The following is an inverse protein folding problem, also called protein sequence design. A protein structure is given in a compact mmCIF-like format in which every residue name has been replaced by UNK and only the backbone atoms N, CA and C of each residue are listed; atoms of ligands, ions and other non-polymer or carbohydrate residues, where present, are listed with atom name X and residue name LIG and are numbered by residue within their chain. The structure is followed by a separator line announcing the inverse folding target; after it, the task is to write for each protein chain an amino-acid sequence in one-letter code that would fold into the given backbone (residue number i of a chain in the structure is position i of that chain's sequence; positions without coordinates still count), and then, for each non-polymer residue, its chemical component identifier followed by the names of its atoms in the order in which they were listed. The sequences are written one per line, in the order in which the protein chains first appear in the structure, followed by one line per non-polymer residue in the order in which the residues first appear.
data_IF_618598065973
#
_entry.id   IF_618598065973
#
_cell.length_a   1.000
_cell.length_b   1.000
_cell.length_c   1.000
_cell.angle_alpha   90.00
_cell.angle_beta   90.00
_cell.angle_gamma   90.00
#
_symmetry.space_group_name_H-M   'P 1'
#
loop_
_entity.id
_entity.type
_entity.pdbx_description
1 polymer ?
#
# COMPACT_ATOMS: atom_id res chain seq x y z
N UNK A 1 -6.89 -2.11 -1.56
CA UNK A 1 -6.62 -3.75 -1.26
C UNK A 1 -7.13 -4.09 0.49
N UNK A 2 -7.84 -5.26 0.77
CA UNK A 2 -8.00 -5.97 1.64
C UNK A 2 -6.84 -6.34 2.86
N UNK A 3 -7.18 -5.80 3.84
CA UNK A 3 -5.82 -6.43 4.55
C UNK A 3 -5.75 -8.27 4.87
N UNK A 4 -4.74 -8.88 4.71
CA UNK A 4 -4.97 -10.43 5.19
C UNK A 4 -5.39 -10.81 6.23
N UNK A 5 -5.58 -11.54 6.15
CA UNK A 5 -6.19 -12.34 7.84
C UNK A 5 -5.67 -11.81 9.20
N UNK A 6 -4.09 -12.22 8.78
CA UNK A 6 -3.01 -11.71 9.81
C UNK A 6 -3.17 -10.17 10.57
N UNK A 7 -3.60 -9.09 9.68
CA UNK A 7 -3.58 -8.14 10.03
C UNK A 7 -5.38 -7.95 10.57
N UNK A 8 -6.47 -8.62 10.50
CA UNK A 8 -7.32 -8.34 11.19
C UNK A 8 -7.46 -8.75 12.93
N UNK A 9 -8.29 -8.15 13.07
CA UNK A 9 -8.40 -7.52 15.03
C UNK A 9 -9.52 -7.29 15.53
N UNK A 10 -9.98 -7.45 16.51
CA UNK A 10 -10.73 -7.53 17.49
C UNK A 10 -11.94 -6.19 18.63
N UNK A 11 -10.48 -4.69 18.39
CA UNK A 11 -10.89 -3.49 18.63
C UNK A 11 -10.47 -2.42 17.53
N UNK A 12 -11.85 -1.81 17.49
CA UNK A 12 -11.98 -0.87 16.27
C UNK A 12 -12.20 0.25 17.19
N UNK A 13 -11.84 1.60 16.34
CA UNK A 13 -12.37 3.12 16.38
C UNK A 13 -13.55 3.07 15.54
N UNK A 14 -14.48 3.47 15.58
CA UNK A 14 -15.50 3.78 14.32
C UNK A 14 -16.03 5.13 14.48
N UNK A 15 -15.79 6.23 13.25
CA UNK A 15 -16.04 7.89 13.17
C UNK A 15 -16.65 7.93 12.08
N UNK A 16 -17.96 8.27 11.49
CA UNK A 16 -18.32 8.83 10.54
C UNK A 16 -17.46 9.03 9.81
N UNK A 17 -17.44 9.43 8.33
CA UNK A 17 -17.26 10.75 7.57
C UNK A 17 -17.68 11.78 7.68
N UNK A 18 -16.60 12.66 7.76
CA UNK A 18 -17.47 14.18 7.24
C UNK A 18 -17.48 14.57 6.30
N UNK A 19 -18.90 14.84 6.46
CA UNK A 19 -19.75 15.38 5.34
C UNK A 19 -19.97 14.63 4.03
N UNK A 20 -20.39 13.22 4.44
CA UNK A 20 -21.01 12.23 3.35
C UNK A 20 -21.78 11.52 3.98
N UNK A 21 -23.29 11.54 2.95
CA UNK A 21 -24.39 11.28 2.89
C UNK A 21 -24.70 9.78 3.20
N UNK A 22 -23.61 8.72 2.63
CA UNK A 22 -24.12 7.61 3.16
C UNK A 22 -22.76 6.90 3.63
N UNK A 23 -22.93 6.52 5.12
CA UNK A 23 -21.68 6.24 5.89
C UNK A 23 -22.38 4.87 6.42
N UNK A 24 -21.91 3.60 6.21
CA UNK A 24 -21.76 2.42 6.82
C UNK A 24 -20.48 1.89 7.55
N UNK A 25 -20.39 1.33 8.35
CA UNK A 25 -19.48 -0.17 8.35
C UNK A 25 -19.88 -1.55 7.39
N UNK A 26 -18.94 -2.53 7.27
CA UNK A 26 -19.19 -3.88 7.17
C UNK A 26 -18.11 -4.37 7.58
N UNK A 27 -18.61 -5.22 8.17
CA UNK A 27 -17.64 -6.29 9.03
C UNK A 27 -18.08 -8.03 8.47
N UNK A 28 -16.71 -8.44 8.11
CA UNK A 28 -16.27 -9.61 7.56
C UNK A 28 -16.12 -10.47 8.74
N UNK A 29 -16.46 -11.39 9.08
CA UNK A 29 -15.84 -12.76 9.82
C UNK A 29 -14.97 -13.57 9.26
N UNK A 30 -13.92 -14.74 9.46
CA UNK A 30 -13.52 -15.90 9.51
C UNK A 30 -13.39 -16.62 10.36
N UNK A 31 -14.32 -16.90 10.90
CA UNK A 31 -13.78 -17.84 12.18
C UNK A 31 -15.66 -18.09 12.36
N UNK A 32 -16.31 -19.16 13.07
CA UNK A 32 -17.88 -19.40 13.01
C UNK A 32 -17.78 -19.13 14.46
N UNK A 33 -18.69 -18.84 14.59
CA UNK A 33 -19.57 -17.97 16.22
C UNK A 33 -19.02 -16.64 16.70
N UNK A 34 -18.64 -15.93 15.36
CA UNK A 34 -17.73 -14.53 15.28
C UNK A 34 -19.48 -13.77 15.92
N UNK A 35 -18.73 -13.02 17.02
CA UNK A 35 -20.07 -12.50 17.77
C UNK A 35 -19.40 -10.58 17.90
N UNK A 36 -19.72 -9.55 16.75
CA UNK A 36 -19.20 -8.90 16.57
C UNK A 36 -20.44 -7.99 17.11
N UNK A 37 -19.61 -6.93 18.55
CA UNK A 37 -20.44 -5.81 19.34
C UNK A 37 -20.44 -4.25 18.79
N UNK A 38 -21.54 -3.72 18.45
CA UNK A 38 -21.25 -2.34 18.35
C UNK A 38 -22.48 -1.40 18.73
N UNK A 39 -22.38 -0.76 19.79
CA UNK A 39 -23.02 0.67 20.35
C UNK A 39 -24.27 -0.02 21.43
N UNK A 40 -23.44 -1.37 21.69
CA UNK A 40 -24.32 -2.45 22.45
C UNK A 40 -25.25 -3.44 21.85
N UNK A 41 -25.90 -3.46 20.56
CA UNK A 41 -26.25 -4.47 19.78
C UNK A 41 -25.35 -5.49 19.48
N UNK A 42 -25.29 -6.66 19.37
CA UNK A 42 -24.49 -7.73 18.87
C UNK A 42 -24.85 -8.69 17.73
N UNK A 43 -24.12 -9.18 16.84
CA UNK A 43 -24.33 -9.35 15.27
C UNK A 43 -23.26 -10.65 14.99
N UNK A 44 -24.12 -11.83 15.75
CA UNK A 44 -23.42 -13.31 15.35
C UNK A 44 -23.32 -13.37 14.01
N UNK A 45 -21.86 -13.77 13.55
CA UNK A 45 -21.69 -14.15 12.38
C UNK A 45 -20.60 -15.41 12.18
N UNK A 46 -21.15 -16.60 11.37
CA UNK A 46 -20.28 -17.95 10.64
C UNK A 46 -18.82 -17.59 9.91
N UNK A 47 -18.21 -17.94 9.40
CA UNK A 47 -17.05 -17.61 8.73
C UNK A 47 -17.30 -17.65 7.36
N UNK A 48 -17.26 -16.64 6.55
CA UNK A 48 -17.51 -15.87 5.55
C UNK A 48 -18.62 -15.15 5.23
N UNK A 49 -19.59 -14.61 6.64
CA UNK A 49 -20.43 -13.80 6.39
C UNK A 49 -19.88 -12.54 7.09
N UNK A 50 -21.09 -11.32 6.95
CA UNK A 50 -20.90 -10.05 6.77
C UNK A 50 -21.86 -9.14 7.45
N UNK A 51 -22.19 -8.16 8.42
CA UNK A 51 -23.19 -7.67 8.56
C UNK A 51 -22.67 -5.92 7.92
N UNK A 52 -23.55 -5.11 7.59
CA UNK A 52 -23.69 -3.67 7.85
C UNK A 52 -24.37 -2.77 8.76
N UNK A 53 -24.12 -2.37 9.11
CA UNK A 53 -24.83 -1.05 9.97
C UNK A 53 -24.53 0.22 9.54
N UNK A 54 -25.54 1.14 10.09
CA UNK A 54 -24.72 2.60 9.84
C UNK A 54 -23.73 3.12 10.92
N UNK A 55 -22.76 4.32 10.47
CA UNK A 55 -21.93 4.10 11.30
C UNK A 55 -21.80 4.97 12.82
N UNK A 56 -22.09 4.46 14.17
CA UNK A 56 -21.92 5.38 15.02
C UNK A 56 -20.74 5.93 15.23
N UNK A 57 -20.57 6.61 15.88
CA UNK A 57 -19.17 7.22 16.66
C UNK A 57 -18.79 6.00 17.63
N UNK A 58 -17.71 5.31 18.39
CA UNK A 58 -17.39 4.45 19.06
C UNK A 58 -17.09 3.68 19.03
N UNK A 59 -16.53 2.61 19.81
CA UNK A 59 -15.93 1.23 19.57
C UNK A 59 -16.57 -0.07 19.50
N UNK A 60 -16.17 -0.54 18.54
CA UNK A 60 -17.09 -1.92 18.00
C UNK A 60 -15.84 -3.00 18.56
N UNK A 61 -16.23 -3.99 19.03
CA UNK A 61 -15.53 -5.15 19.35
C UNK A 61 -15.93 -6.39 18.59
N UNK A 62 -15.28 -7.34 19.14
CA UNK A 62 -15.59 -8.77 18.63
C UNK A 62 -14.47 -9.68 19.16
N UNK A 63 -15.34 -10.89 19.06
CA UNK A 63 -14.67 -11.82 19.93
C UNK A 63 -13.30 -12.71 19.44
N UNK A 64 -13.64 -12.79 17.85
CA UNK A 64 -12.68 -13.19 17.57
C UNK A 64 -12.17 -11.85 16.12
N UNK A 65 -10.99 -11.89 15.78
CA UNK A 65 -10.43 -11.58 14.54
C UNK A 65 -11.43 -10.98 13.49
N UNK A 66 -11.82 -9.45 13.05
CA UNK A 66 -12.25 -9.72 11.71
C UNK A 66 -11.86 -8.01 11.06
N UNK A 67 -12.14 -8.22 10.15
CA UNK A 67 -12.33 -7.20 8.95
C UNK A 67 -13.18 -6.18 9.22
N UNK A 68 -12.70 -5.10 9.24
CA UNK A 68 -13.93 -3.74 9.47
C UNK A 68 -13.74 -2.58 8.34
N UNK A 69 -14.61 -2.52 7.33
CA UNK A 69 -14.24 -1.32 6.29
C UNK A 69 -15.25 -0.38 6.58
N UNK A 70 -15.25 1.13 6.29
CA UNK A 70 -15.92 2.16 6.59
C UNK A 70 -16.50 2.11 4.79
N UNK A 71 -17.81 2.27 4.63
CA UNK A 71 -18.38 2.37 3.30
C UNK A 71 -18.95 3.96 3.00
N UNK A 72 -18.19 4.55 2.45
CA UNK A 72 -18.71 6.02 1.90
C UNK A 72 -19.54 6.38 0.39
N UNK A 73 -20.29 7.20 0.33
CA UNK A 73 -21.16 7.51 -0.77
C UNK A 73 -21.51 9.05 -0.37
N UNK A 74 -20.91 10.28 -1.54
CA UNK A 74 -21.75 11.24 -1.04
C UNK A 74 -22.84 11.71 -2.44
N UNK A 75 -23.17 12.57 -2.03
CA UNK A 75 -24.27 12.95 -3.13
C UNK A 75 -24.37 14.27 -3.83
N UNK A 76 -23.95 14.47 -4.75
CA UNK A 76 -24.29 16.11 -5.35
C UNK A 76 -25.08 16.15 -6.20
N UNK A 77 -26.29 17.12 -5.84
CA UNK A 77 -26.85 17.57 -6.97
C UNK A 77 -28.06 16.76 -7.24
N UNK A 78 -28.98 15.78 -6.34
CA UNK A 78 -29.32 14.64 -7.16
C UNK A 78 -28.45 13.17 -7.64
N UNK A 79 -27.25 13.35 -8.02
CA UNK A 79 -26.62 12.07 -8.40
C UNK A 79 -25.47 11.60 -7.29
N UNK A 80 -25.58 10.21 -7.31
CA UNK A 80 -25.05 9.36 -6.23
C UNK A 80 -23.47 9.45 -7.11
N UNK A 81 -22.41 9.99 -6.52
CA UNK A 81 -21.37 9.46 -6.52
C UNK A 81 -20.98 8.39 -6.41
N UNK A 82 -19.41 8.20 -6.85
CA UNK A 82 -18.91 6.76 -6.87
C UNK A 82 -18.35 6.52 -5.48
N UNK A 83 -19.15 5.26 -5.13
CA UNK A 83 -18.78 4.66 -3.50
C UNK A 83 -17.46 4.70 -3.17
N UNK A 84 -16.84 4.66 -2.09
CA UNK A 84 -15.27 4.10 -2.04
C UNK A 84 -15.84 3.57 -0.39
N UNK A 85 -14.58 2.81 -0.41
CA UNK A 85 -13.97 2.43 1.18
C UNK A 85 -12.98 2.35 1.58
N UNK A 86 -12.84 3.02 2.94
CA UNK A 86 -11.76 2.90 4.02
C UNK A 86 -11.53 1.47 4.93
N UNK A 87 -10.39 1.13 5.05
CA UNK A 87 -10.37 0.06 5.74
C UNK A 87 -10.18 0.61 7.48
N UNK A 88 -10.52 0.17 8.44
CA UNK A 88 -10.31 0.75 9.66
C UNK A 88 -9.55 -0.23 10.23
N UNK A 89 -8.34 0.23 10.71
CA UNK A 89 -7.54 -0.50 11.43
C UNK A 89 -7.61 -0.99 12.64
N UNK A 90 -7.19 -1.99 13.65
CA UNK A 90 -7.64 -2.22 14.60
C UNK A 90 -7.09 -1.86 15.80
N UNK A 91 -7.50 -1.18 16.74
CA UNK A 91 -6.64 -0.88 18.21
C UNK A 91 -5.24 -1.11 18.47
N UNK A 92 -5.02 -2.12 18.22
CA UNK A 92 -3.60 -3.28 18.37
C UNK A 92 -2.53 -2.93 17.50
N UNK A 93 -3.13 -2.85 16.45
CA UNK A 93 -2.48 -2.36 15.50
C UNK A 93 -1.79 -1.16 15.10
N UNK A 94 -2.25 0.13 16.18
CA UNK A 94 -1.55 1.69 15.94
C UNK A 94 -0.29 0.86 16.08
N UNK A 95 0.59 1.97 15.49
CA UNK A 95 2.24 2.06 15.40
C UNK A 95 2.78 3.20 15.95
N UNK A 96 3.95 4.14 15.95
CA UNK A 96 4.78 5.12 16.95
C UNK A 96 5.37 5.09 15.23
N UNK A 97 5.66 4.51 14.41
CA UNK A 97 6.04 4.58 13.01
C UNK A 97 6.08 6.06 12.37
N UNK A 98 6.80 7.03 12.04
CA UNK A 98 6.74 7.88 11.11
C UNK A 98 5.78 7.41 9.78
N UNK A 99 4.83 8.46 9.47
CA UNK A 99 3.92 7.95 8.48
C UNK A 99 3.93 9.22 7.35
N UNK A 100 4.67 9.55 6.40
CA UNK A 100 4.19 9.95 4.83
C UNK A 100 3.18 9.65 4.29
N UNK A 101 2.11 10.72 4.11
CA UNK A 101 1.52 9.93 3.07
C UNK A 101 1.10 11.46 1.98
N UNK A 102 0.16 11.21 0.84
CA UNK A 102 -0.31 12.11 -0.31
C UNK A 102 -1.54 11.79 -0.33
N UNK A 103 -2.40 12.59 0.02
CA UNK A 103 -4.01 12.39 -1.14
C UNK A 103 -4.56 11.88 -2.43
N UNK A 104 -3.03 12.65 -3.04
CA UNK A 104 -3.22 12.24 -4.50
C UNK A 104 -3.76 11.08 -4.71
N UNK A 105 -4.69 10.71 -5.95
CA UNK A 105 -5.32 9.42 -6.43
C UNK A 105 -5.86 9.80 -8.08
N UNK A 106 -6.50 10.87 -8.19
CA UNK A 106 -7.22 11.04 -9.13
C UNK A 106 -7.04 12.46 -9.91
N UNK A 107 -7.29 12.25 -11.23
CA UNK A 107 -7.42 13.54 -12.03
C UNK A 107 -9.12 14.26 -11.84
N UNK A 108 -9.28 15.63 -11.31
CA UNK A 108 -10.13 16.23 -11.21
C UNK A 108 -11.09 16.03 -12.24
N UNK A 109 -12.27 15.75 -11.98
CA UNK A 109 -13.23 15.55 -13.24
C UNK A 109 -14.21 16.80 -12.99
N UNK A 110 -13.88 17.90 -14.10
CA UNK A 110 -14.42 19.24 -14.30
C UNK A 110 -13.99 20.12 -13.29
N UNK A 111 -14.74 20.97 -12.92
CA UNK A 111 -14.23 22.61 -11.57
C UNK A 111 -14.06 21.92 -10.50
N UNK A 112 -15.02 20.80 -10.14
CA UNK A 112 -15.12 20.49 -8.56
C UNK A 112 -13.71 20.28 -7.73
N UNK A 113 -13.59 21.15 -6.90
CA UNK A 113 -12.18 20.33 -5.73
C UNK A 113 -12.66 19.44 -5.01
N UNK A 114 -11.86 18.37 -4.97
CA UNK A 114 -11.72 17.39 -4.43
C UNK A 114 -11.23 18.20 -2.59
N UNK A 115 -11.68 17.56 -1.61
CA UNK A 115 -11.83 17.59 -0.58
C UNK A 115 -10.72 16.49 0.27
N UNK A 116 -9.73 17.00 0.83
CA UNK A 116 -8.45 15.95 1.32
C UNK A 116 -8.71 15.93 2.86
N UNK A 117 -8.97 14.13 3.27
CA UNK A 117 -9.25 14.97 5.12
C UNK A 117 -7.99 13.84 5.69
N UNK A 118 -7.40 13.95 6.81
CA UNK A 118 -7.00 13.00 7.48
C UNK A 118 -7.50 12.87 8.74
N UNK A 119 -7.26 11.79 9.31
CA UNK A 119 -7.67 11.36 10.87
C UNK A 119 -6.45 10.60 11.49
N UNK A 120 -6.11 11.18 12.13
CA UNK A 120 -5.53 10.48 13.38
C UNK A 120 -6.47 9.98 14.49
N UNK A 121 -5.99 8.77 15.03
CA UNK A 121 -6.33 7.75 16.12
C UNK A 121 -5.29 7.60 16.97
N UNK A 122 -5.62 7.92 18.45
CA UNK A 122 -4.99 7.30 19.52
C UNK A 122 -5.18 7.04 20.57
N UNK A 123 -4.73 6.47 21.88
CA UNK A 123 -5.00 6.39 22.49
C UNK A 123 -5.35 7.78 23.62
N UNK A 124 -5.43 7.96 25.15
CA UNK A 124 -5.13 9.23 25.51
C UNK A 124 -3.82 9.53 25.80
N UNK A 125 -2.65 8.49 26.13
CA UNK A 125 -1.45 8.73 26.08
C UNK A 125 -0.17 9.78 24.65
N UNK A 126 -1.29 10.02 23.76
CA UNK A 126 -0.67 10.46 22.59
C UNK A 126 -1.54 11.60 22.01
N UNK A 127 -2.96 11.93 22.56
CA UNK A 127 -3.89 13.61 22.05
C UNK A 127 -2.63 14.13 22.82
N UNK A 128 -1.54 15.57 21.92
CA UNK A 128 -1.22 16.43 22.19
C UNK A 128 -0.05 15.84 22.57
N UNK A 129 0.62 14.71 22.27
CA UNK A 129 2.17 14.54 21.72
C UNK A 129 2.23 13.83 20.01
N UNK A 130 1.27 13.89 18.99
CA UNK A 130 1.46 13.81 17.63
C UNK A 130 1.67 14.99 17.05
N UNK A 131 2.56 15.27 16.02
CA UNK A 131 2.41 16.12 14.94
C UNK A 131 2.49 15.65 13.28
N UNK A 132 1.31 16.85 12.90
CA UNK A 132 1.03 17.09 11.74
C UNK A 132 2.08 18.32 10.56
N UNK A 133 2.62 17.74 10.06
CA UNK A 133 3.70 18.71 8.94
C UNK A 133 4.77 19.20 9.88
N UNK A 134 5.15 18.78 10.88
CA UNK A 134 6.04 18.91 12.32
C UNK A 134 5.48 20.24 13.33
N UNK A 135 4.58 20.35 13.40
CA UNK A 135 3.27 20.92 14.66
C UNK A 135 2.99 19.82 15.44
N UNK A 136 3.02 19.75 16.01
CA UNK A 136 2.28 19.42 17.42
C UNK A 136 1.13 19.80 17.68
N UNK A 137 -0.04 18.99 17.65
CA UNK A 137 -1.27 19.10 17.55
C UNK A 137 -1.93 18.64 19.06
N UNK A 138 -2.53 20.60 19.43
CA UNK A 138 -3.14 20.18 20.62
C UNK A 138 -3.86 19.41 21.39
N UNK A 139 -3.79 18.67 22.92
CA UNK A 139 -4.58 17.99 23.35
C UNK A 139 -5.99 18.52 23.21
N UNK A 140 -6.10 19.99 22.66
CA UNK A 140 -7.62 20.46 23.29
C UNK A 140 -8.37 19.96 21.58
N UNK A 141 -7.36 19.79 20.55
CA UNK A 141 -8.28 19.26 18.83
C UNK A 141 -8.47 18.25 18.63
N UNK A 142 -8.15 17.40 19.83
CA UNK A 142 -8.86 15.44 19.66
C UNK A 142 -9.91 15.83 20.35
N UNK A 143 -10.63 14.94 19.41
CA UNK A 143 -12.21 14.95 20.01
C UNK A 143 -12.08 13.03 20.43
N UNK A 144 -12.62 13.62 21.96
CA UNK A 144 -13.13 12.05 22.55
C UNK A 144 -13.97 10.91 21.95
N UNK A 145 -13.41 9.82 21.85
CA UNK A 145 -14.16 8.98 20.97
C UNK A 145 -15.43 8.12 21.92
N UNK A 146 -16.79 8.75 22.32
CA UNK A 146 -17.56 8.18 22.79
C UNK A 146 -16.75 8.13 24.47
N UNK A 147 -17.26 7.69 25.56
CA UNK A 147 -17.11 7.16 26.81
C UNK A 147 -15.75 6.34 26.94
N UNK A 148 -15.17 6.19 25.98
CA UNK A 148 -13.45 5.27 26.06
C UNK A 148 -12.55 6.11 26.42
N UNK A 149 -11.23 5.57 25.63
CA UNK A 149 -10.00 5.57 26.26
C UNK A 149 -9.45 6.34 24.80
N UNK A 150 -10.09 6.32 23.70
CA UNK A 150 -9.47 6.98 22.24
C UNK A 150 -9.79 8.07 21.88
N UNK A 151 -9.38 8.63 21.45
CA UNK A 151 -9.64 9.95 20.63
C UNK A 151 -9.02 10.04 19.45
N UNK A 152 -9.23 10.98 18.74
CA UNK A 152 -9.61 11.21 17.02
C UNK A 152 -8.99 12.91 17.02
N UNK A 153 -8.47 13.21 16.10
CA UNK A 153 -7.92 14.87 15.28
C UNK A 153 -8.33 13.74 13.88
N UNK A 154 -9.07 15.13 13.53
CA UNK A 154 -9.35 15.17 11.70
C UNK A 154 -9.74 16.40 11.40
N UNK A 155 -9.05 16.38 10.17
CA UNK A 155 -8.98 17.61 9.46
C UNK A 155 -8.50 18.38 7.74
N UNK A 156 -9.06 19.23 7.32
CA UNK A 156 -8.51 19.04 6.18
C UNK A 156 -7.35 19.72 5.88
N UNK A 157 -6.54 18.85 4.41
CA UNK A 157 -5.35 19.30 4.10
C UNK A 157 -5.30 19.65 2.67
N UNK A 158 -4.43 19.85 2.60
CA UNK A 158 -3.57 20.49 1.04
C UNK A 158 -3.12 19.04 -0.04
N UNK A 159 -3.74 19.14 -0.85
CA UNK A 159 -2.94 17.76 -1.42
C UNK A 159 -1.66 17.38 -2.07
N UNK A 160 -1.01 17.82 -0.94
CA UNK A 160 0.57 17.65 -0.46
C UNK A 160 0.93 16.38 0.02
N UNK A 161 2.27 16.02 0.06
CA UNK A 161 3.17 15.36 1.03
C UNK A 161 3.01 15.68 2.61
N UNK A 162 1.75 14.75 3.11
CA UNK A 162 2.24 15.15 4.62
C UNK A 162 2.73 14.48 5.21
N UNK A 163 3.34 14.69 6.86
CA UNK A 163 4.03 13.85 7.74
C UNK A 163 3.24 13.55 8.85
N UNK A 164 3.00 12.46 9.42
CA UNK A 164 2.77 12.42 10.95
C UNK A 164 3.54 11.45 11.61
N UNK A 165 3.80 11.85 12.82
CA UNK A 165 5.34 11.53 13.90
C UNK A 165 4.20 11.56 15.31
N UNK A 166 4.78 10.89 16.57
CA UNK A 166 4.76 11.06 17.43
C UNK A 166 5.50 11.16 18.02
N UNK A 167 5.87 12.06 19.20
CA UNK A 167 6.55 12.68 19.90
C UNK A 167 7.91 12.07 20.80
N UNK A 168 6.94 10.97 21.25
CA UNK A 168 7.86 10.14 22.07
C UNK A 168 7.55 8.38 21.64
N UNK A 169 8.14 7.43 21.81
CA UNK A 169 7.74 5.71 21.25
C UNK A 169 6.66 5.56 22.19
N UNK A 170 6.31 5.82 22.98
CA UNK A 170 5.61 5.21 23.96
C UNK A 170 3.62 5.51 23.09
N UNK A 171 4.03 6.60 22.32
CA UNK A 171 3.00 7.12 21.81
C UNK A 171 2.53 6.42 20.86
N UNK A 172 1.01 5.58 20.10
CA UNK A 172 0.79 4.99 19.28
C UNK A 172 -0.31 5.83 19.03
N UNK A 173 -0.62 5.40 17.43
CA UNK A 173 -1.59 6.40 16.60
C UNK A 173 -1.43 5.25 15.31
N UNK A 174 -3.06 5.24 14.58
CA UNK A 174 -3.05 4.89 13.05
C UNK A 174 -3.93 6.25 12.68
N UNK A 175 -3.30 6.21 11.04
CA UNK A 175 -3.30 7.60 10.82
C UNK A 175 -4.25 6.71 9.35
N UNK A 176 -5.41 7.13 8.81
CA UNK A 176 -6.38 6.73 7.68
C UNK A 176 -6.00 8.86 6.92
N UNK A 177 -5.94 8.77 5.76
CA UNK A 177 -6.40 9.59 4.80
C UNK A 177 -7.58 9.07 3.79
N UNK A 178 -8.48 10.17 3.35
CA UNK A 178 -9.39 10.12 2.71
C UNK A 178 -10.34 11.39 1.96
N UNK A 179 -10.41 11.10 0.43
CA UNK A 179 -11.36 12.37 0.27
C UNK A 179 -12.28 11.86 -0.90
N UNK A 180 -12.87 13.34 -1.12
CA UNK A 180 -14.33 12.82 -2.05
C UNK A 180 -14.37 14.33 -2.76
N UNK A 181 -14.97 14.33 -4.01
CA UNK A 181 -15.93 15.51 -4.34
C UNK A 181 -17.11 14.96 -5.17
N UNK A 182 -17.40 15.84 -5.92
CA UNK A 182 -18.64 15.57 -6.60
C UNK A 182 -18.79 13.99 -7.68
N UNK A 183 -17.77 13.72 -8.13
CA UNK A 183 -17.58 12.61 -8.79
C UNK A 183 -17.10 11.06 -8.15
N UNK A 184 -15.77 11.59 -7.49
CA UNK A 184 -14.63 10.78 -7.11
C UNK A 184 -14.55 10.64 -5.67
N UNK A 185 -13.92 9.54 -4.93
CA UNK A 185 -13.62 9.40 -3.55
C UNK A 185 -13.05 8.24 -3.25
N UNK A 186 -11.96 8.33 -2.45
CA UNK A 186 -11.21 7.58 -2.09
C UNK A 186 -10.75 7.52 -0.49
N UNK A 187 -10.32 6.09 -0.08
CA UNK A 187 -9.42 6.14 1.46
C UNK A 187 -8.77 5.40 1.29
N UNK A 188 -7.62 5.53 2.55
CA UNK A 188 -6.47 4.94 2.58
C UNK A 188 -5.90 4.56 4.26
N UNK A 189 -5.69 3.31 4.25
CA UNK A 189 -4.50 3.10 5.71
C UNK A 189 -3.27 3.72 5.72
N UNK A 190 -2.89 5.08 6.24
CA UNK A 190 -1.03 5.27 6.54
C UNK A 190 -0.50 4.76 6.98
N UNK A 191 -1.36 4.43 8.18
CA UNK A 191 -0.02 3.79 9.42
C UNK A 191 -0.89 2.86 10.07
N UNK A 192 -0.27 1.88 10.01
CA UNK A 192 -0.49 0.89 10.83
C UNK A 192 0.82 -0.69 10.77
N UNK A 193 0.82 -1.30 11.92
CA UNK A 193 1.40 -2.24 12.53
C UNK A 193 0.83 -3.66 11.99
N UNK A 194 1.69 -4.31 10.83
CA UNK A 194 1.18 -5.80 10.52
C UNK A 194 2.32 -6.58 11.73
N UNK A 195 1.90 -7.43 11.97
CA UNK A 195 2.65 -8.26 12.45
C UNK A 195 3.32 -9.19 11.70
N UNK A 196 4.86 -8.72 12.41
CA UNK A 196 5.76 -9.28 11.64
C UNK A 196 5.93 -10.85 11.78
N UNK A 197 5.91 -11.55 11.06
CA UNK A 197 5.42 -13.21 11.86
C UNK A 197 6.92 -13.57 12.22
N UNK A 198 6.98 -13.82 13.61
CA UNK A 198 7.67 -14.95 14.47
C UNK A 198 7.28 -15.14 15.60
N UNK A 199 7.75 -16.06 16.32
CA UNK A 199 7.75 -17.72 16.16
C UNK A 199 6.88 -18.50 16.93
N UNK A 200 6.28 -19.70 16.97
CA UNK A 200 5.82 -20.36 18.27
C UNK A 200 4.24 -20.78 18.42
N UNK A 201 3.82 -21.23 16.65
CA UNK A 201 3.15 -22.11 16.46
C UNK A 201 2.96 -23.31 16.33
N UNK A 202 2.94 -24.42 17.04
CA UNK A 202 2.95 -25.91 16.94
C UNK A 202 2.90 -26.12 15.26
N UNK A 203 3.06 -26.54 14.50
CA UNK A 203 2.97 -27.06 12.93
C UNK A 203 2.76 -28.15 13.01
N UNK A 204 1.30 -28.64 13.15
CA UNK A 204 1.03 -30.05 12.34
C UNK A 204 0.75 -29.42 11.09
N UNK A 205 1.26 -30.45 10.35
CA UNK A 205 0.68 -29.91 8.53
C UNK A 205 -0.41 -30.21 8.06
N UNK A 206 -1.22 -29.46 7.65
CA UNK A 206 -2.08 -29.95 6.32
C UNK A 206 -1.43 -30.38 4.80
N UNK A 207 -1.93 -31.02 4.45
CA UNK A 207 -1.30 -32.41 3.63
C UNK A 207 -0.90 -31.78 2.08
N UNK A 208 0.17 -31.78 2.08
CA UNK A 208 0.94 -31.78 0.39
C UNK A 208 -0.20 -31.64 -0.66
N UNK A 209 0.23 -30.59 -1.20
CA UNK A 209 -0.12 -30.35 -2.69
C UNK A 209 0.81 -29.88 -4.04
N UNK A 210 1.55 -30.71 -4.14
CA UNK A 210 2.05 -31.04 -5.45
C UNK A 210 3.03 -29.70 -5.95
N UNK A 211 4.56 -29.78 -5.12
CA UNK A 211 5.84 -29.58 -6.00
C UNK A 211 6.33 -30.47 -7.18
N UNK A 212 6.80 -29.72 -8.15
CA UNK A 212 7.96 -30.27 -8.92
C UNK A 212 8.19 -31.14 -10.08
N UNK A 213 8.41 -30.95 -11.30
CA UNK A 213 10.90 -31.07 -10.77
C UNK A 213 10.82 -30.53 -11.71
N UNK A 214 12.60 -30.42 -11.21
CA UNK A 214 14.09 -30.31 -11.89
C UNK A 214 14.70 -28.86 -12.68
N UNK A 215 15.97 -28.64 -12.51
CA UNK A 215 16.99 -29.08 -11.60
C UNK A 215 18.00 -27.79 -11.72
N UNK A 216 19.01 -27.53 -10.58
CA UNK A 216 19.61 -25.89 -9.80
C UNK A 216 20.87 -25.93 -10.61
N UNK A 217 21.37 -24.96 -10.30
CA UNK A 217 22.89 -24.81 -10.02
C UNK A 217 22.77 -24.25 -8.48
N UNK A 218 23.59 -25.08 -8.04
CA UNK A 218 24.69 -25.00 -6.46
C UNK A 218 24.67 -23.49 -5.75
N UNK A 219 24.09 -23.54 -4.62
CA UNK A 219 24.24 -22.59 -3.57
C UNK A 219 24.31 -20.60 -3.73
N UNK A 220 24.23 -20.85 -5.24
CA UNK A 220 24.59 -19.20 -5.42
C UNK A 220 23.28 -18.21 -5.22
N UNK A 221 21.72 -18.59 -5.10
CA UNK A 221 21.07 -17.66 -4.86
C UNK A 221 20.33 -18.33 -3.78
N UNK A 222 19.15 -17.48 -3.07
CA UNK A 222 18.25 -17.99 -1.93
C UNK A 222 17.25 -18.74 -3.08
N UNK A 223 16.69 -19.50 -2.00
CA UNK A 223 15.48 -20.02 -2.30
C UNK A 223 14.38 -19.40 -3.08
N UNK A 224 13.88 -19.43 -4.23
CA UNK A 224 12.85 -18.69 -5.05
C UNK A 224 13.37 -17.56 -6.12
N UNK A 225 15.03 -17.22 -5.68
CA UNK A 225 15.61 -16.55 -6.41
C UNK A 225 16.44 -17.06 -7.89
N UNK A 226 16.35 -16.24 -8.99
CA UNK A 226 17.03 -17.04 -9.77
C UNK A 226 18.16 -16.17 -10.51
N UNK A 227 18.93 -17.55 -10.87
CA UNK A 227 20.41 -16.94 -11.03
C UNK A 227 20.72 -16.35 -12.40
N UNK A 228 21.23 -14.92 -12.35
CA UNK A 228 21.88 -14.58 -14.02
C UNK A 228 23.77 -14.88 -13.78
N UNK A 229 23.73 -15.58 -14.50
CA UNK A 229 25.30 -15.91 -14.62
C UNK A 229 26.04 -14.90 -15.24
N UNK A 230 26.11 -14.17 -16.00
CA UNK A 230 26.52 -13.00 -16.75
C UNK A 230 27.16 -12.25 -15.95
N UNK A 231 25.73 -11.81 -14.56
CA UNK A 231 26.32 -10.44 -14.21
C UNK A 231 26.60 -11.08 -12.28
N UNK A 232 26.71 -12.11 -12.48
CA UNK A 232 26.26 -13.40 -11.41
C UNK A 232 25.65 -12.93 -9.97
N UNK A 233 24.59 -12.45 -10.45
CA UNK A 233 23.58 -11.82 -9.61
C UNK A 233 22.29 -13.07 -9.60
N UNK A 234 21.76 -12.45 -8.37
CA UNK A 234 20.01 -13.29 -8.78
C UNK A 234 19.13 -11.77 -8.40
N UNK A 235 17.86 -12.68 -9.17
CA UNK A 235 16.53 -11.54 -8.96
C UNK A 235 15.23 -12.43 -8.93
N UNK A 236 14.41 -11.30 -8.54
CA UNK A 236 13.51 -11.86 -8.03
C UNK A 236 12.14 -11.20 -8.33
N UNK A 237 10.97 -11.22 -8.97
CA UNK A 237 10.25 -10.89 -9.87
C UNK A 237 8.69 -10.98 -8.32
N UNK A 238 8.80 -9.84 -7.63
CA UNK A 238 7.52 -9.51 -6.77
C UNK A 238 6.02 -9.15 -7.50
N UNK A 239 5.37 -9.95 -7.12
CA UNK A 239 3.72 -9.75 -7.77
C UNK A 239 2.69 -8.58 -7.33
N UNK A 240 3.37 -8.44 -6.21
CA UNK A 240 3.06 -7.06 -5.50
C UNK A 240 2.74 -6.08 -5.91
N UNK A 241 1.71 -5.32 -6.12
CA UNK A 241 1.22 -4.22 -7.18
C UNK A 241 1.67 -3.03 -6.38
N UNK A 242 2.27 -2.09 -5.82
CA UNK A 242 3.00 -0.69 -5.11
C UNK A 242 4.09 -0.01 -6.17
N UNK A 243 4.15 0.97 -5.35
CA UNK A 243 4.58 2.57 -5.53
C UNK A 243 6.13 2.03 -6.05
N UNK A 244 7.20 2.82 -6.27
CA UNK A 244 8.23 2.63 -6.89
C UNK A 244 9.21 2.96 -5.28
N UNK A 245 9.02 3.27 -5.32
CA UNK A 245 9.54 4.07 -3.39
C UNK A 245 9.07 2.24 -2.65
N UNK A 246 8.10 2.49 -2.49
CA UNK A 246 7.50 0.85 -1.34
C UNK A 246 8.31 -0.48 -2.13
N UNK A 247 8.24 -0.32 -3.26
CA UNK A 247 9.15 -1.50 -4.22
C UNK A 247 10.77 -1.68 -3.65
N UNK A 248 11.34 -0.27 -3.82
CA UNK A 248 12.92 -0.01 -3.39
C UNK A 248 13.22 -0.39 -2.07
N UNK A 249 12.31 0.04 -1.21
CA UNK A 249 12.39 -0.04 0.36
C UNK A 249 11.50 -1.82 0.37
N UNK A 250 11.34 -2.48 -0.22
CA UNK A 250 11.17 -3.55 0.02
C UNK A 250 12.03 -4.30 -0.56
N UNK A 251 12.82 -4.02 -1.41
CA UNK A 251 14.31 -4.66 -1.80
C UNK A 251 14.94 -4.61 -0.55
N UNK A 252 15.24 -3.39 -0.11
CA UNK A 252 16.21 -3.08 0.74
C UNK A 252 15.60 -4.21 1.99
N UNK A 253 14.82 -4.21 2.36
CA UNK A 253 14.41 -4.66 3.35
C UNK A 253 14.73 -6.54 3.30
N UNK A 254 14.80 -7.09 2.16
CA UNK A 254 15.28 -8.10 2.14
C UNK A 254 16.99 -8.48 2.27
N UNK A 255 17.39 -9.85 3.11
CA UNK A 255 18.51 -9.85 4.49
C UNK A 255 20.07 -9.48 3.91
N UNK A 256 20.11 -8.97 2.35
CA UNK A 256 20.95 -8.20 2.06
C UNK A 256 21.31 -6.70 1.54
N UNK A 257 19.82 -6.24 1.63
CA UNK A 257 20.54 -4.62 1.68
C UNK A 257 20.15 -4.23 0.44
N UNK A 258 19.87 -4.73 -0.67
CA UNK A 258 19.32 -4.37 -1.87
C UNK A 258 18.57 -3.51 -2.32
N UNK A 259 18.37 -3.15 -3.47
CA UNK A 259 17.38 -2.47 -4.30
C UNK A 259 17.16 -2.86 -5.62
N UNK A 260 15.85 -2.38 -5.90
CA UNK A 260 15.17 -2.65 -7.48
C UNK A 260 16.44 -2.67 -8.16
N UNK A 261 16.59 -3.46 -9.24
CA UNK A 261 17.50 -4.24 -10.28
C UNK A 261 17.59 -2.65 -11.01
N UNK A 262 19.64 -3.04 -11.23
CA UNK A 262 20.35 -1.86 -11.86
C UNK A 262 19.81 -2.99 -13.27
N UNK A 263 20.64 -2.54 -15.05
CA UNK A 263 20.18 -3.10 -15.93
C UNK A 263 22.05 -2.59 -16.70
N UNK A 264 22.46 -3.41 -16.69
CA UNK A 264 23.72 -3.27 -17.55
C UNK A 264 24.20 -3.71 -18.93
N UNK A 265 23.00 -4.50 -19.76
CA UNK A 265 23.28 -5.02 -20.75
C UNK A 265 21.88 -6.00 -21.34
N UNK A 266 21.81 -5.74 -22.69
CA UNK A 266 20.78 -6.71 -23.50
C UNK A 266 20.21 -7.61 -22.57
N UNK A 267 21.26 -8.50 -22.16
CA UNK A 267 21.21 -9.62 -21.87
C UNK A 267 20.34 -9.69 -20.65
N UNK A 268 20.57 -8.96 -19.59
CA UNK A 268 20.57 -8.85 -18.25
C UNK A 268 18.95 -8.85 -18.45
N UNK A 269 18.44 -7.28 -19.66
CA UNK A 269 17.31 -6.98 -19.83
C UNK A 269 16.12 -7.98 -20.47
N UNK A 270 16.78 -8.65 -20.98
CA UNK A 270 15.82 -9.93 -21.38
C UNK A 270 16.20 -11.15 -20.87
N UNK A 271 17.05 -11.76 -19.82
CA UNK A 271 16.57 -12.10 -18.52
C UNK A 271 15.68 -11.84 -18.22
N UNK A 272 15.48 -10.64 -17.19
CA UNK A 272 14.53 -10.16 -16.34
C UNK A 272 12.90 -10.01 -16.98
N UNK A 273 12.79 -9.86 -18.09
CA UNK A 273 11.84 -9.72 -19.37
C UNK A 273 11.12 -11.31 -18.85
N UNK A 274 11.70 -12.64 -19.64
CA UNK A 274 11.73 -13.74 -19.24
C UNK A 274 11.60 -14.23 -17.95
N UNK A 275 12.00 -13.49 -16.76
CA UNK A 275 11.61 -14.21 -15.98
C UNK A 275 10.28 -12.89 -15.89
N UNK A 276 9.98 -12.66 -15.66
CA UNK A 276 8.60 -11.33 -15.51
C UNK A 276 7.77 -12.18 -16.12
N UNK A 277 7.55 -13.23 -17.37
CA UNK A 277 7.05 -13.76 -17.84
C UNK A 277 6.19 -15.11 -17.35
N UNK A 278 7.09 -15.69 -16.56
CA UNK A 278 7.14 -16.67 -15.68
C UNK A 278 6.32 -16.65 -14.79
N UNK A 279 6.56 -15.64 -13.83
CA UNK A 279 5.73 -14.86 -12.93
C UNK A 279 4.24 -14.68 -13.18
N UNK A 280 4.09 -13.41 -14.02
CA UNK A 280 3.04 -12.66 -13.92
C UNK A 280 1.93 -13.09 -15.08
N UNK A 281 0.65 -12.81 -14.93
CA UNK A 281 -0.43 -13.16 -15.70
C UNK A 281 -1.01 -12.16 -16.44
N UNK A 282 -2.33 -12.44 -17.36
CA UNK A 282 -2.93 -11.07 -18.25
C UNK A 282 -3.44 -10.29 -17.39
N UNK A 283 -4.03 -10.91 -16.21
CA UNK A 283 -4.52 -9.67 -15.00
C UNK A 283 -3.48 -8.24 -14.49
N UNK A 284 -2.75 -9.08 -14.36
CA UNK A 284 -1.05 -7.96 -14.08
C UNK A 284 -0.92 -7.22 -14.42
N UNK A 285 -0.53 -6.33 -14.47
CA UNK A 285 0.13 -5.01 -15.03
C UNK A 285 1.29 -5.22 -16.21
N UNK A 286 0.93 -4.93 -17.52
CA UNK A 286 2.34 -5.42 -18.30
C UNK A 286 3.51 -4.46 -18.09
N UNK A 287 3.89 -4.08 -16.98
CA UNK A 287 5.24 -3.20 -16.55
C UNK A 287 5.65 -3.94 -15.37
N UNK A 288 6.90 -3.38 -15.15
CA UNK A 288 7.58 -4.19 -14.09
C UNK A 288 8.51 -2.86 -13.60
N UNK A 289 8.40 -2.46 -12.02
CA UNK A 289 9.61 -1.61 -11.91
C UNK A 289 11.16 -2.37 -11.96
N UNK A 290 11.72 -1.07 -12.12
CA UNK A 290 13.14 -0.99 -12.07
C UNK A 290 13.94 -0.21 -11.58
N UNK A 291 15.13 -0.19 -11.17
CA UNK A 291 15.87 0.75 -10.20
C UNK A 291 16.15 2.24 -10.64
N UNK A 292 15.70 2.86 -11.95
CA UNK A 292 15.66 3.82 -12.87
C UNK A 292 15.41 4.52 -12.08
N UNK A 293 15.41 5.92 -11.96
CA UNK A 293 15.20 7.02 -11.82
C UNK A 293 16.20 8.10 -12.18
N UNK A 294 15.22 9.42 -11.63
CA UNK A 294 16.22 10.66 -11.83
C UNK A 294 15.26 11.88 -10.70
N UNK A 295 14.59 11.10 -10.08
CA UNK A 295 14.36 11.82 -8.99
C UNK A 295 15.15 13.29 -8.05
N UNK A 296 16.39 12.77 -8.22
CA UNK A 296 16.84 14.08 -7.42
C UNK A 296 17.05 15.09 -8.63
N UNK A 297 17.67 14.91 -9.71
CA UNK A 297 17.82 15.75 -11.06
C UNK A 297 17.34 15.80 -12.02
N UNK A 298 16.28 16.14 -12.40
CA UNK A 298 15.59 15.98 -13.44
C UNK A 298 16.16 15.92 -14.75
N UNK A 299 15.82 14.28 -15.93
CA UNK A 299 16.99 14.45 -17.03
C UNK A 299 18.05 13.79 -16.51
N UNK A 300 18.40 13.54 -15.59
CA UNK A 300 19.38 12.90 -14.85
C UNK A 300 19.28 11.48 -14.39
N UNK A 301 18.91 10.35 -15.14
CA UNK A 301 18.84 9.16 -14.68
C UNK A 301 19.79 8.13 -14.18
N UNK A 302 19.50 7.80 -12.98
CA UNK A 302 20.47 6.90 -12.38
C UNK A 302 19.80 5.67 -11.85
N UNK A 303 20.75 4.42 -11.46
CA UNK A 303 20.07 3.48 -10.67
C UNK A 303 20.15 3.76 -8.89
N UNK A 304 18.99 3.54 -8.24
CA UNK A 304 19.09 3.15 -6.84
C UNK A 304 20.44 2.56 -5.98
N UNK A 305 20.57 1.56 -6.85
CA UNK A 305 21.84 0.54 -6.23
C UNK A 305 23.15 1.50 -6.66
N UNK A 306 22.85 2.65 -7.24
CA UNK A 306 24.08 3.37 -7.18
C UNK A 306 25.55 3.06 -8.29
N UNK A 307 25.33 1.63 -8.95
CA UNK A 307 26.29 1.42 -10.38
C UNK A 307 26.15 2.50 -11.33
N UNK A 308 27.06 2.64 -12.02
CA UNK A 308 27.18 3.19 -13.21
C UNK A 308 25.55 3.44 -14.38
N UNK A 309 25.45 4.36 -14.63
CA UNK A 309 24.26 4.50 -15.45
C UNK A 309 24.67 4.23 -17.44
N UNK A 310 25.25 2.75 -17.52
CA UNK A 310 25.78 2.65 -18.59
C UNK A 310 25.14 1.82 -19.86
N UNK A 311 23.88 1.87 -19.93
CA UNK A 311 23.22 1.16 -20.53
C UNK A 311 21.48 1.51 -20.82
N UNK A 312 20.80 1.58 -21.78
CA UNK A 312 19.94 1.87 -22.44
C UNK A 312 18.80 1.29 -23.43
N UNK A 313 17.60 1.34 -22.57
CA UNK A 313 16.57 0.68 -23.32
C UNK A 313 15.58 1.12 -23.49
N UNK A 314 15.20 2.39 -24.24
CA UNK A 314 14.05 3.48 -23.73
C UNK A 314 13.19 2.54 -25.51
N UNK A 315 12.04 2.75 -25.26
CA UNK A 315 10.43 2.82 -25.88
C UNK A 315 10.71 4.07 -27.04
N UNK A 316 10.24 3.71 -28.16
CA UNK A 316 10.30 4.87 -28.99
C UNK A 316 9.76 5.80 -28.41
N UNK A 317 10.22 7.45 -28.39
CA UNK A 317 9.68 8.71 -27.88
C UNK A 317 9.92 8.95 -26.51
N UNK A 318 10.62 7.83 -25.71
CA UNK A 318 10.83 7.99 -24.11
C UNK A 318 12.60 7.94 -24.21
N UNK A 319 12.66 8.82 -22.73
CA UNK A 319 11.74 9.28 -21.75
C UNK A 319 11.20 10.92 -22.40
N UNK A 320 9.85 10.88 -21.63
CA UNK A 320 8.96 11.80 -22.39
C UNK A 320 9.32 13.12 -21.38
N UNK A 321 9.76 14.12 -22.19
CA UNK A 321 10.36 15.45 -21.61
C UNK A 321 9.05 16.37 -20.59
N UNK A 322 7.94 15.96 -21.08
CA UNK A 322 7.03 17.03 -21.01
C UNK A 322 6.67 16.83 -19.40
N UNK A 323 6.75 17.99 -18.49
CA UNK A 323 5.80 18.06 -16.96
C UNK A 323 7.13 17.78 -15.92
N UNK A 324 8.06 17.22 -16.06
CA UNK A 324 9.45 16.90 -15.38
C UNK A 324 8.74 16.27 -13.62
N UNK A 325 7.37 15.20 -13.60
CA UNK A 325 7.16 14.29 -12.69
C UNK A 325 7.17 13.42 -12.88
N UNK A 326 7.76 12.63 -14.47
CA UNK A 326 7.74 11.35 -14.36
C UNK A 326 8.91 10.83 -14.21
N UNK A 327 9.93 10.60 -12.49
CA UNK A 327 10.83 10.45 -12.15
C UNK A 327 11.35 9.12 -12.00
N UNK A 328 10.45 8.00 -12.33
CA UNK A 328 10.79 5.97 -12.22
C UNK A 328 10.77 5.61 -13.45
N UNK A 329 11.42 4.38 -13.76
CA UNK A 329 11.78 3.12 -14.91
C UNK A 329 10.67 2.26 -14.80
N UNK A 330 10.04 1.95 -15.23
CA UNK A 330 9.40 0.36 -16.05
C UNK A 330 10.03 -0.25 -17.04
N UNK A 331 10.01 -1.71 -16.87
CA UNK A 331 9.99 -2.26 -17.60
C UNK A 331 8.89 -2.68 -18.00
N UNK A 332 8.84 -2.74 -19.41
CA UNK A 332 7.72 -3.23 -20.18
C UNK A 332 8.20 -5.18 -20.81
N UNK A 333 7.32 -5.82 -19.67
CA UNK A 333 7.47 -7.43 -20.11
C UNK A 333 6.24 -8.08 -20.56
N UNK A 334 4.72 -7.32 -21.05
CA UNK A 334 3.80 -8.25 -21.35
C UNK A 334 3.50 -7.26 -22.42
N UNK A 335 2.28 -7.72 -22.90
CA UNK A 335 1.23 -6.72 -23.78
C UNK A 335 0.00 -6.77 -23.50
N UNK A 336 -0.79 -5.72 -23.39
CA UNK A 336 -2.28 -5.18 -23.44
C UNK A 336 -2.91 -4.85 -23.89
N UNK A 337 -3.34 -5.73 -25.52
CA UNK A 337 -4.60 -4.87 -26.41
C UNK A 337 -3.87 -3.53 -27.65
N UNK A 338 -4.19 -3.48 -28.32
CA UNK A 338 -4.17 -2.37 -29.61
C UNK A 338 -2.92 -0.92 -29.52
N UNK A 339 -2.83 -0.66 -28.25
CA UNK A 339 -1.84 0.45 -27.71
C UNK A 339 -0.57 -0.24 -26.79
N UNK A 340 -0.15 -1.50 -27.16
CA UNK A 340 0.74 -2.19 -26.89
C UNK A 340 2.28 -2.07 -25.80
N UNK A 341 2.67 -2.13 -24.96
CA UNK A 341 4.17 -1.70 -24.82
C UNK A 341 5.16 -2.18 -25.76
N UNK A 342 5.73 -1.50 -26.09
CA UNK A 342 7.11 -2.57 -26.70
C UNK A 342 7.86 -3.25 -25.47
N UNK A 343 7.79 -4.55 -25.21
CA UNK A 343 7.83 -5.43 -24.88
C UNK A 343 9.56 -5.46 -24.54
N UNK A 344 10.04 -5.46 -23.55
CA UNK A 344 11.78 -5.28 -23.03
C UNK A 344 12.46 -3.40 -23.51
N UNK A 345 11.53 -2.87 -23.47
CA UNK A 345 11.70 -1.09 -23.32
C UNK A 345 11.24 -0.68 -22.28
N UNK A 346 11.85 0.37 -21.93
CA UNK A 346 12.14 1.08 -20.62
C UNK A 346 11.10 2.05 -20.97
N UNK A 347 10.44 2.68 -19.95
CA UNK A 347 9.69 3.87 -20.17
C UNK A 347 9.39 4.50 -18.24
N UNK A 348 9.75 5.71 -18.93
CA UNK A 348 9.78 7.01 -17.44
C UNK A 348 8.21 6.73 -16.93
N UNK A 349 7.50 6.70 -15.91
CA UNK A 349 6.46 7.08 -15.53
C UNK A 349 6.58 7.82 -14.35
N UNK A 350 5.43 8.29 -13.57
CA UNK A 350 5.17 8.77 -12.16
C UNK A 350 5.52 7.95 -11.26
N UNK A 351 6.72 8.02 -10.36
CA UNK A 351 7.09 6.89 -9.11
C UNK A 351 6.02 6.64 -8.43
N UNK A 352 5.11 7.39 -8.24
CA UNK A 352 3.86 7.11 -7.34
C UNK A 352 2.34 7.14 -8.04
N UNK A 353 1.81 8.03 -8.57
CA UNK A 353 0.20 8.29 -8.03
C UNK A 353 -0.14 7.72 -9.50
N UNK A 354 -0.82 6.57 -9.36
CA UNK A 354 -1.49 6.08 -10.57
C UNK A 354 -0.93 4.84 -11.12
N UNK A 355 0.74 4.94 -11.01
CA UNK A 355 1.26 3.65 -11.63
C UNK A 355 1.64 2.44 -10.06
N UNK A 356 0.84 2.09 -10.24
CA UNK A 356 1.31 0.75 -9.12
C UNK A 356 1.66 -0.61 -9.95
N UNK A 357 2.62 -1.54 -10.07
CA UNK A 357 3.12 -2.55 -10.66
C UNK A 357 3.96 -3.55 -10.10
N UNK A 358 3.93 -4.88 -10.04
CA UNK A 358 5.05 -5.70 -9.99
C UNK A 358 6.57 -5.33 -10.16
N UNK A 359 7.62 -5.66 -9.42
CA UNK A 359 8.72 -5.22 -9.39
C UNK A 359 10.02 -6.19 -9.49
N UNK A 360 11.37 -5.56 -9.54
CA UNK A 360 12.25 -6.52 -9.17
C UNK A 360 13.43 -6.29 -8.95
N UNK A 361 13.97 -7.27 -7.92
CA UNK A 361 15.01 -7.05 -6.68
C UNK A 361 16.37 -7.82 -7.27
N UNK A 362 17.49 -7.10 -6.87
CA UNK A 362 18.61 -8.36 -7.57
C UNK A 362 19.26 -8.35 -6.51
N UNK A 363 20.04 -9.16 -5.92
CA UNK A 363 21.00 -9.52 -5.20
C UNK A 363 22.40 -9.88 -5.77
N UNK A 364 23.47 -10.03 -4.88
CA UNK A 364 24.92 -10.92 -5.64
C UNK A 364 24.63 -12.10 -5.49
N UNK A 365 25.08 -13.24 -5.84
CA UNK A 365 25.23 -14.23 -5.62
C UNK A 365 26.10 -14.77 -4.74
N UNK A 366 25.72 -15.48 -4.22
CA UNK A 366 26.44 -15.94 -2.43
C UNK A 366 27.54 -16.37 -2.61
#
# INVERSE_FOLDING_TARGET
MLLPVGGWGTQFVTIPFMYVTYNYYEVVANTDGTVVTSGGTQYPLNAGQFVQFPSPIGILTSNYPVQVVQLGQHTDDNNLGDPFFLQIPSTDKMSNTSVFFQPTGFIQHGNNPLVFFVRIVTNVNGAGRIALDGKVISALQFKRVASSTFYYYEVITTNNTHLVTATSPSVVYSVVSYTYGSYEACGFVCAFSLPVGNPGVPTNPPPTTTSLPTSPPTGKCPNGWAYFGTTNSCYQIFRQQVIWYVADEYCLSLNNGRHLTSIHSQAENDFIVNLARQVLTITDSPYTWIGLNDIANANQFKWSDRTPYDFQNWGAGEPIQQQGMENCGVLAVAKKCSSAPEIGKWKDVLCGTGNITSFVCKIPSA
#
